data_IF_311839102825
#
_entry.id   IF_311839102825
#
_cell.length_a   1.000
_cell.length_b   1.000
_cell.length_c   1.000
_cell.angle_alpha   90.00
_cell.angle_beta   90.00
_cell.angle_gamma   90.00
#
_symmetry.space_group_name_H-M   'P 1'
#
loop_
_entity.id
_entity.type
_entity.pdbx_description
1 polymer ?
#
# COMPACT_ATOMS: atom_id res chain seq x y z
N UNK A 1 10.38 16.07 20.08
CA UNK A 1 10.89 15.06 20.16
C UNK A 1 12.12 14.77 19.01
N UNK A 2 13.46 14.41 19.76
CA UNK A 2 14.52 14.19 18.56
C UNK A 2 13.81 12.76 17.51
N UNK A 3 14.68 12.86 16.04
CA UNK A 3 14.32 12.01 15.18
C UNK A 3 15.01 10.58 15.49
N UNK A 4 16.30 10.60 16.35
CA UNK A 4 16.91 9.41 16.79
C UNK A 4 15.47 9.18 17.95
N UNK A 5 14.96 9.61 18.69
CA UNK A 5 14.51 8.97 19.73
C UNK A 5 12.84 8.48 19.37
N UNK A 6 12.33 9.06 18.05
CA UNK A 6 10.84 8.55 17.54
C UNK A 6 11.28 7.30 17.02
N UNK A 7 12.94 7.12 15.97
CA UNK A 7 13.09 5.97 15.68
C UNK A 7 13.58 4.99 16.59
N UNK A 8 13.66 5.26 17.66
CA UNK A 8 13.90 4.47 18.98
C UNK A 8 12.81 3.69 19.17
N UNK A 9 12.42 4.68 19.20
CA UNK A 9 10.57 4.27 19.85
C UNK A 9 9.88 3.44 18.99
N UNK A 10 9.93 4.11 17.56
CA UNK A 10 9.23 3.18 16.60
C UNK A 10 9.71 1.97 16.40
N UNK A 11 11.18 1.21 16.64
CA UNK A 11 11.68 0.50 15.96
C UNK A 11 11.22 -0.88 17.32
N UNK A 12 10.90 -0.23 18.47
CA UNK A 12 10.51 -1.04 19.94
C UNK A 12 9.37 -1.65 19.87
N UNK A 13 8.16 -0.55 19.26
CA UNK A 13 7.24 -0.55 19.33
C UNK A 13 6.59 -1.90 18.92
N UNK A 14 6.83 -2.38 17.95
CA UNK A 14 6.39 -3.82 16.63
C UNK A 14 6.56 -5.29 17.68
N UNK A 15 8.22 -5.12 18.78
CA UNK A 15 8.43 -6.01 19.43
C UNK A 15 7.63 -6.06 21.15
N UNK A 16 7.38 -5.30 21.26
CA UNK A 16 6.05 -5.46 22.53
C UNK A 16 5.08 -6.30 22.89
N UNK A 17 4.82 -6.48 21.58
CA UNK A 17 3.80 -7.79 21.38
C UNK A 17 3.65 -8.92 20.32
N UNK A 18 4.80 -9.85 20.34
CA UNK A 18 4.94 -10.47 19.04
C UNK A 18 3.93 -11.24 18.66
N UNK A 19 2.51 -11.22 19.51
CA UNK A 19 1.29 -12.10 18.95
C UNK A 19 0.94 -11.20 17.86
N UNK A 20 0.79 -9.94 18.25
CA UNK A 20 0.14 -9.11 17.57
C UNK A 20 0.95 -9.09 15.40
N UNK A 21 2.45 -9.19 15.90
CA UNK A 21 3.03 -9.15 14.50
C UNK A 21 2.41 -10.20 14.00
N UNK A 22 2.55 -11.81 14.25
CA UNK A 22 2.13 -12.76 13.92
C UNK A 22 0.53 -12.64 13.68
N UNK A 23 -0.15 -12.06 14.34
CA UNK A 23 -1.58 -12.31 13.69
C UNK A 23 -1.77 -11.40 12.47
N UNK A 24 -1.04 -10.23 12.60
CA UNK A 24 -0.71 -9.25 11.44
C UNK A 24 -0.76 -9.78 10.14
N UNK A 25 0.77 -10.13 10.52
CA UNK A 25 1.07 -11.42 9.40
C UNK A 25 0.94 -12.44 8.41
N UNK A 26 -0.50 -13.16 9.39
CA UNK A 26 -1.30 -14.08 9.14
C UNK A 26 -2.39 -13.81 8.13
N UNK A 27 -2.80 -12.17 8.10
CA UNK A 27 -3.96 -11.22 7.64
C UNK A 27 -2.91 -10.70 6.15
N UNK A 28 -1.92 -10.45 6.51
CA UNK A 28 -0.90 -10.08 5.18
C UNK A 28 -0.44 -11.17 4.28
N UNK A 29 -0.06 -12.15 4.79
CA UNK A 29 -0.05 -13.33 3.76
C UNK A 29 -1.60 -14.06 3.62
N UNK A 30 -2.81 -13.85 4.14
CA UNK A 30 -4.03 -14.11 3.30
C UNK A 30 -3.98 -13.36 2.41
N UNK A 31 -4.05 -11.81 2.09
CA UNK A 31 -4.11 -10.55 1.80
C UNK A 31 -3.02 -10.64 0.09
N UNK A 32 -2.21 -11.94 0.63
CA UNK A 32 -1.34 -11.96 -0.92
C UNK A 32 -1.57 -13.08 -1.56
N UNK A 33 -2.61 -14.27 -1.24
CA UNK A 33 -3.11 -15.76 -1.65
C UNK A 33 -2.97 -15.57 -2.60
N UNK A 34 -4.01 -14.78 -3.62
CA UNK A 34 -4.12 -14.43 -5.04
C UNK A 34 -3.19 -14.71 -5.81
N UNK A 35 -2.21 -14.24 -5.83
CA UNK A 35 -0.78 -14.27 -6.25
C UNK A 35 -0.31 -15.65 -6.42
N UNK A 36 -0.29 -16.67 -5.62
CA UNK A 36 -0.41 -17.87 -5.30
C UNK A 36 -0.61 -19.08 -6.19
N UNK A 37 -1.98 -18.79 -6.51
CA UNK A 37 -2.47 -19.45 -7.39
C UNK A 37 -2.16 -19.51 -8.73
N UNK A 38 -1.47 -18.13 -9.61
CA UNK A 38 -1.12 -18.13 -10.27
C UNK A 38 0.33 -19.41 -10.35
N UNK A 39 0.98 -19.83 -9.51
CA UNK A 39 1.73 -20.78 -9.09
C UNK A 39 1.69 -22.55 -8.91
N UNK A 40 -0.02 -22.47 -9.05
CA UNK A 40 -0.31 -23.85 -9.15
C UNK A 40 -1.21 -24.03 -10.43
N UNK A 41 -1.19 -23.51 -11.19
CA UNK A 41 -2.00 -23.07 -12.58
C UNK A 41 -3.09 -22.89 -12.63
N UNK A 42 -4.32 -22.85 -10.89
CA UNK A 42 -5.09 -22.47 -11.16
C UNK A 42 -6.03 -21.49 -11.87
N UNK A 43 -6.56 -21.87 -13.02
CA UNK A 43 -7.06 -20.68 -14.39
C UNK A 43 -8.28 -20.10 -14.19
N UNK A 44 -9.17 -21.55 -12.75
CA UNK A 44 -10.83 -21.24 -12.55
C UNK A 44 -10.97 -19.86 -12.15
N UNK A 45 -11.83 -19.15 -12.92
CA UNK A 45 -12.07 -17.57 -12.53
C UNK A 45 -13.09 -17.37 -11.56
N UNK A 46 -13.91 -18.29 -11.24
CA UNK A 46 -14.41 -18.04 -10.17
C UNK A 46 -13.75 -18.76 -8.58
N UNK A 47 -13.12 -19.26 -8.69
CA UNK A 47 -11.76 -19.92 -7.88
C UNK A 47 -10.57 -18.41 -7.54
N UNK A 48 -10.56 -18.03 -8.59
CA UNK A 48 -9.19 -16.91 -8.32
C UNK A 48 -10.36 -15.63 -8.21
N UNK A 49 -11.56 -15.23 -8.08
CA UNK A 49 -12.68 -13.99 -7.68
C UNK A 49 -12.62 -14.26 -6.49
N UNK A 50 -13.14 -15.66 -5.58
CA UNK A 50 -13.11 -16.12 -4.13
C UNK A 50 -11.96 -15.47 -3.29
N UNK A 51 -10.81 -15.59 -3.84
CA UNK A 51 -10.07 -15.61 -3.05
C UNK A 51 -9.09 -14.01 -3.48
N UNK A 52 -9.60 -13.28 -4.68
CA UNK A 52 -9.57 -11.73 -4.73
C UNK A 52 -10.00 -11.34 -3.62
N UNK A 53 -11.96 -11.49 -3.54
CA UNK A 53 -12.47 -11.08 -2.54
C UNK A 53 -11.58 -11.31 -0.93
N UNK A 54 -11.25 -12.16 -0.78
CA UNK A 54 -10.75 -12.86 0.30
C UNK A 54 -9.47 -12.09 1.19
N UNK A 55 -8.73 -11.88 -0.01
CA UNK A 55 -7.75 -10.76 -0.43
C UNK A 55 -7.96 -9.36 -0.04
N UNK A 56 -8.79 -8.77 -0.56
CA UNK A 56 -9.14 -7.44 0.16
C UNK A 56 -9.72 -7.39 1.37
N UNK A 57 -10.67 -8.21 1.77
CA UNK A 57 -11.22 -8.58 3.24
C UNK A 57 -10.19 -8.00 4.02
N UNK A 58 -8.74 -9.42 3.54
CA UNK A 58 -7.99 -8.59 4.54
C UNK A 58 -6.85 -7.64 4.37
N UNK A 59 -7.39 -7.58 3.54
CA UNK A 59 -6.04 -6.22 3.37
C UNK A 59 -6.37 -4.87 4.00
N UNK A 60 -8.47 -5.17 3.87
CA UNK A 60 -8.86 -4.01 4.91
C UNK A 60 -8.87 -3.74 6.27
N UNK A 61 -8.90 -5.48 6.72
CA UNK A 61 -8.58 -5.58 7.99
C UNK A 61 -6.72 -5.13 8.66
N UNK A 62 -5.75 -5.20 8.03
CA UNK A 62 -4.54 -4.57 7.84
C UNK A 62 -4.46 -3.25 8.09
N UNK A 63 -5.30 -2.70 7.09
CA UNK A 63 -5.04 -1.20 6.64
C UNK A 63 -5.49 -0.34 8.07
N UNK A 64 -6.77 -1.28 8.34
CA UNK A 64 -7.48 -0.70 10.03
C UNK A 64 -6.79 -1.14 11.16
N UNK A 65 -6.13 -2.29 11.28
CA UNK A 65 -5.21 -2.48 12.43
C UNK A 65 -3.81 -1.64 12.54
N UNK A 66 -3.53 -1.25 11.50
CA UNK A 66 -2.68 -0.22 11.29
C UNK A 66 -3.09 1.08 11.09
N UNK A 67 -4.24 1.61 11.24
CA UNK A 67 -4.67 2.99 11.63
C UNK A 67 -5.25 2.86 12.83
N UNK A 68 -5.54 1.64 13.50
CA UNK A 68 -5.89 1.90 14.71
C UNK A 68 -4.65 1.78 16.05
N UNK A 69 -3.74 1.58 15.01
CA UNK A 69 -2.30 1.33 16.16
C UNK A 69 -1.90 3.07 15.70
N UNK A 70 -2.16 3.84 14.52
CA UNK A 70 -1.79 5.30 14.79
C UNK A 70 -2.87 5.94 15.59
N UNK A 71 -3.83 6.21 15.83
CA UNK A 71 -4.90 6.63 16.60
C UNK A 71 -4.50 6.33 17.90
N UNK A 72 -4.56 4.85 18.14
CA UNK A 72 -3.82 4.64 19.67
C UNK A 72 -2.58 5.43 20.23
N UNK A 73 -1.06 5.57 19.34
CA UNK A 73 0.03 6.18 19.05
C UNK A 73 -0.16 7.64 19.32
N UNK A 74 -1.33 8.38 18.72
CA UNK A 74 -1.57 9.53 18.88
C UNK A 74 -1.84 9.90 20.28
N UNK A 75 -2.82 9.45 20.93
CA UNK A 75 -3.35 8.94 22.22
C UNK A 75 -2.46 8.99 23.58
N UNK A 76 -1.08 8.19 22.59
CA UNK A 76 0.06 8.24 23.94
C UNK A 76 0.07 6.91 24.15
N UNK A 77 -0.68 5.92 24.11
CA UNK A 77 -0.57 4.53 24.24
C UNK A 77 0.98 3.80 23.72
N UNK A 78 1.94 3.23 24.06
CA UNK A 78 3.06 2.82 24.22
C UNK A 78 3.17 1.11 23.79
N UNK A 79 1.77 0.65 23.51
CA UNK A 79 1.81 -0.76 23.32
C UNK A 79 0.62 -1.26 21.91
N UNK A 80 0.97 -1.73 21.00
CA UNK A 80 -0.36 -2.12 20.28
C UNK A 80 -1.43 -2.81 20.21
N UNK A 81 -2.40 -2.25 19.73
CA UNK A 81 -3.83 -2.16 20.33
C UNK A 81 -4.57 -4.19 19.85
N UNK A 82 -5.45 -4.37 20.67
CA UNK A 82 -5.91 -5.84 20.70
C UNK A 82 -6.20 -5.27 19.34
N UNK A 83 -6.45 -7.05 18.91
CA UNK A 83 -7.16 -7.70 17.48
C UNK A 83 -8.81 -7.55 18.05
N UNK A 84 -9.37 -6.72 18.25
CA UNK A 84 -11.12 -6.56 18.29
C UNK A 84 -11.78 -5.83 17.52
N UNK A 85 -13.08 -6.24 17.50
CA UNK A 85 -14.17 -5.28 17.20
C UNK A 85 -13.68 -5.50 15.27
N UNK A 86 -14.34 -6.31 14.78
CA UNK A 86 -13.61 -6.68 12.95
C UNK A 86 -14.38 -5.71 12.46
N UNK A 87 -15.59 -5.49 12.70
CA UNK A 87 -16.89 -4.13 11.88
C UNK A 87 -15.99 -2.99 11.69
N UNK A 88 -15.42 -2.66 12.89
CA UNK A 88 -15.01 -0.94 13.45
C UNK A 88 -13.32 -1.22 12.68
N UNK A 89 -12.70 -2.31 12.70
CA UNK A 89 -11.37 -2.65 11.37
C UNK A 89 -11.68 -2.52 10.33
N UNK A 90 -12.72 -3.42 9.86
CA UNK A 90 -12.88 -2.76 8.11
C UNK A 90 -13.48 -1.72 7.91
N UNK A 91 -14.28 -0.85 8.32
CA UNK A 91 -14.77 0.22 8.63
C UNK A 91 -13.59 1.29 8.09
N UNK A 92 -12.44 1.56 9.35
CA UNK A 92 -11.38 2.09 9.38
C UNK A 92 -10.44 1.75 8.12
N UNK A 93 -10.28 0.19 7.61
CA UNK A 93 -9.58 0.02 6.88
C UNK A 93 -10.23 0.32 5.32
N UNK A 94 -11.54 0.39 4.99
CA UNK A 94 -12.25 1.24 3.85
C UNK A 94 -12.00 2.63 3.99
N UNK A 95 -11.92 3.37 4.88
CA UNK A 95 -11.50 4.65 5.31
C UNK A 95 -10.17 5.28 4.32
N UNK A 96 -9.16 4.42 4.95
CA UNK A 96 -7.77 4.02 4.40
C UNK A 96 -7.74 4.21 3.23
N UNK A 97 -8.25 2.99 2.66
CA UNK A 97 -8.20 2.97 1.22
C UNK A 97 -9.21 3.85 0.59
N UNK A 98 -10.15 4.25 0.68
CA UNK A 98 -10.70 5.43 -0.01
C UNK A 98 -9.47 6.78 -0.21
N UNK A 99 -8.90 6.98 1.04
CA UNK A 99 -7.95 8.12 1.34
C UNK A 99 -6.77 7.88 0.42
N UNK A 100 -6.25 6.72 0.11
CA UNK A 100 -5.24 5.66 -0.81
C UNK A 100 -5.67 6.23 -2.08
N UNK A 101 -6.84 5.87 -2.48
CA UNK A 101 -7.50 5.95 -3.34
C UNK A 101 -7.49 7.34 -4.40
N UNK A 102 -7.96 8.36 -3.59
CA UNK A 102 -8.46 9.95 -4.25
C UNK A 102 -6.56 10.51 -4.05
N UNK A 103 -5.42 10.01 -2.92
CA UNK A 103 -4.05 10.75 -3.01
C UNK A 103 -3.64 10.35 -3.78
N UNK A 104 -3.29 8.66 -3.89
CA UNK A 104 -2.54 8.28 -4.92
C UNK A 104 -2.92 7.11 -6.13
N UNK A 105 -4.10 7.25 -6.44
CA UNK A 105 -4.57 7.12 -7.78
C UNK A 105 -5.15 7.98 -8.29
N UNK A 106 -5.81 8.87 -8.14
CA UNK A 106 -6.91 9.69 -8.55
C UNK A 106 -5.90 10.80 -9.36
N UNK A 107 -4.70 11.51 -8.62
CA UNK A 107 -3.76 12.62 -9.27
C UNK A 107 -3.17 11.66 -10.35
N UNK A 108 -2.28 10.96 -10.20
CA UNK A 108 -1.42 10.14 -11.63
C UNK A 108 -2.85 9.29 -12.89
N UNK A 109 -4.13 9.43 -12.35
CA UNK A 109 -4.57 8.47 -13.57
C UNK A 109 -5.65 10.03 -14.05
N UNK A 110 -5.73 10.88 -13.02
CA UNK A 110 -6.27 12.68 -13.94
C UNK A 110 -5.19 12.87 -15.15
N UNK A 111 -3.73 12.75 -14.80
CA UNK A 111 -2.70 13.79 -15.54
C UNK A 111 -2.60 12.57 -16.67
N UNK A 112 -2.64 11.02 -15.89
CA UNK A 112 -2.73 10.54 -17.67
C UNK A 112 -3.93 10.50 -18.52
N UNK A 113 -4.98 10.52 -18.02
CA UNK A 113 -6.07 10.83 -18.53
C UNK A 113 -5.76 12.36 -19.50
N UNK A 114 -5.71 13.67 -19.32
CA UNK A 114 -5.00 14.66 -19.47
C UNK A 114 -4.01 14.31 -20.83
N UNK A 115 -3.13 13.92 -20.42
CA UNK A 115 -2.36 13.10 -21.60
C UNK A 115 -2.71 12.47 -22.53
N UNK A 116 -3.34 11.66 -22.61
CA UNK A 116 -4.28 10.86 -23.29
C UNK A 116 -4.88 11.55 -24.47
N UNK A 117 -6.15 13.04 -23.79
CA UNK A 117 -6.25 13.78 -24.50
C UNK A 117 -5.57 14.75 -25.34
N UNK A 118 -4.42 15.27 -24.98
CA UNK A 118 -3.75 16.25 -25.60
C UNK A 118 -2.82 15.17 -26.63
N UNK A 119 -2.19 14.28 -26.41
CA UNK A 119 -1.96 13.51 -27.51
C UNK A 119 -2.62 12.62 -28.48
N UNK A 120 -3.79 13.06 -28.83
CA UNK A 120 -5.04 13.00 -29.74
C UNK A 120 -5.53 11.61 -29.80
N UNK A 121 -5.96 11.42 -28.65
CA UNK A 121 -6.78 10.20 -27.95
C UNK A 121 -6.41 8.63 -28.55
N UNK A 122 -7.38 7.68 -27.95
CA UNK A 122 -7.07 6.58 -27.97
C UNK A 122 -6.68 5.85 -29.52
N UNK A 123 -7.11 6.11 -30.78
CA UNK A 123 -6.56 5.97 -31.61
C UNK A 123 -4.91 6.06 -31.94
N UNK A 124 -4.67 7.09 -30.85
CA UNK A 124 -2.80 7.42 -31.30
C UNK A 124 -1.83 6.45 -30.59
N UNK A 125 -2.63 5.46 -29.72
CA UNK A 125 -2.16 4.61 -29.43
C UNK A 125 -2.63 2.62 -29.98
N UNK A 126 -2.86 2.77 -30.92
CA UNK A 126 -2.98 1.74 -31.69
C UNK A 126 -4.25 0.70 -30.93
N UNK A 127 -5.08 1.44 -30.32
CA UNK A 127 -6.27 0.92 -29.81
C UNK A 127 -7.48 0.57 -30.32
N UNK A 128 -7.29 0.58 -31.40
CA UNK A 128 -8.37 0.25 -32.36
C UNK A 128 -9.42 -1.43 -31.80
N UNK A 129 -9.97 -0.51 -30.86
CA UNK A 129 -11.29 -1.54 -30.25
C UNK A 129 -11.85 -2.63 -31.21
N UNK A 130 -11.97 -1.62 -32.30
CA UNK A 130 -13.46 -2.47 -33.11
C UNK A 130 -12.44 -3.51 -34.01
N UNK A 131 -11.28 -2.95 -33.93
CA UNK A 131 -10.11 -4.16 -34.57
C UNK A 131 -10.15 -5.64 -34.30
N UNK A 132 -9.96 -4.84 -32.53
CA UNK A 132 -10.23 -6.08 -31.56
C UNK A 132 -10.60 -6.85 -31.66
N UNK A 133 -12.16 -6.54 -31.61
CA UNK A 133 -13.35 -7.21 -31.24
C UNK A 133 -13.76 -8.00 -32.95
N UNK A 134 -13.69 -7.45 -33.87
CA UNK A 134 -13.89 -8.07 -34.82
C UNK A 134 -12.75 -9.16 -35.23
N UNK A 135 -11.71 -9.15 -35.09
CA UNK A 135 -10.62 -9.99 -35.10
C UNK A 135 -10.34 -11.69 -34.22
N UNK A 136 -11.23 -11.43 -33.13
CA UNK A 136 -10.98 -12.44 -32.03
C UNK A 136 -11.89 -13.58 -32.68
N UNK A 137 -12.96 -13.39 -32.65
CA UNK A 137 -14.55 -14.59 -32.86
C UNK A 137 -14.78 -14.98 -31.36
N UNK A 138 -14.54 -13.82 -30.25
CA UNK A 138 -14.40 -14.33 -28.52
C UNK A 138 -16.08 -14.03 -28.25
N UNK A 139 -16.66 -14.72 -27.36
CA UNK A 139 -17.76 -14.56 -27.00
C UNK A 139 -17.51 -12.98 -26.79
N UNK A 140 -19.13 -12.48 -25.95
CA UNK A 140 -18.89 -11.47 -25.70
C UNK A 140 -18.44 -11.23 -24.07
N UNK A 141 -18.69 -12.26 -23.09
CA UNK A 141 -18.41 -12.44 -22.15
C UNK A 141 -16.89 -12.91 -21.69
N UNK A 142 -16.27 -13.11 -22.90
CA UNK A 142 -15.15 -13.95 -22.96
C UNK A 142 -14.22 -12.48 -23.10
N UNK A 143 -14.40 -12.18 -24.04
CA UNK A 143 -14.34 -10.61 -24.42
C UNK A 143 -13.97 -10.01 -23.00
N UNK A 144 -14.82 -9.55 -22.22
CA UNK A 144 -15.02 -8.73 -21.10
C UNK A 144 -14.25 -9.04 -20.06
N UNK A 145 -14.10 -10.28 -19.83
CA UNK A 145 -13.09 -10.80 -19.00
C UNK A 145 -11.91 -11.01 -19.34
N UNK A 146 -11.35 -11.24 -20.61
CA UNK A 146 -10.18 -11.26 -21.40
C UNK A 146 -9.62 -9.81 -21.54
N UNK A 147 -10.69 -8.63 -22.34
CA UNK A 147 -10.55 -7.33 -22.12
C UNK A 147 -10.32 -6.74 -20.75
N UNK A 148 -10.33 -7.27 -20.02
CA UNK A 148 -10.67 -6.34 -18.07
C UNK A 148 -9.20 -7.40 -18.04
N UNK A 149 -8.90 -8.35 -18.31
CA UNK A 149 -7.65 -8.94 -16.98
C UNK A 149 -6.02 -8.60 -18.34
N UNK A 150 -6.42 -8.40 -19.56
CA UNK A 150 -5.55 -8.20 -20.57
C UNK A 150 -5.19 -6.82 -21.04
N UNK A 151 -6.69 -5.60 -20.83
CA UNK A 151 -6.44 -4.31 -20.40
C UNK A 151 -5.77 -4.09 -19.26
N UNK A 152 -5.64 -4.44 -17.85
CA UNK A 152 -5.28 -4.07 -16.80
C UNK A 152 -3.54 -4.49 -17.13
N UNK A 153 -3.23 -5.68 -18.00
CA UNK A 153 -1.94 -5.75 -17.77
C UNK A 153 -1.32 -5.08 -19.23
N UNK A 154 -1.94 -4.64 -20.71
CA UNK A 154 -1.59 -3.88 -20.97
C UNK A 154 -1.69 -2.40 -20.92
N UNK A 155 -2.68 -2.21 -19.85
CA UNK A 155 -2.51 -0.73 -19.00
C UNK A 155 -1.48 -0.73 -18.10
N UNK A 156 -1.08 -1.75 -17.52
CA UNK A 156 0.18 -1.84 -16.41
C UNK A 156 1.88 -1.62 -17.78
N UNK A 157 1.43 -2.25 -18.87
CA UNK A 157 2.65 -2.14 -19.80
C UNK A 157 2.32 -1.26 -20.25
N UNK A 158 1.68 -0.53 -20.62
CA UNK A 158 1.65 1.00 -21.29
C UNK A 158 1.73 1.91 -20.06
N UNK A 159 1.24 1.46 -19.19
CA UNK A 159 1.68 2.84 -17.88
C UNK A 159 2.97 2.46 -17.42
N UNK A 160 3.73 1.43 -17.60
CA UNK A 160 5.35 1.15 -17.83
C UNK A 160 6.47 1.81 -18.11
N UNK A 161 5.81 1.57 -19.75
CA UNK A 161 6.60 2.59 -20.33
C UNK A 161 6.00 4.18 -20.49
N UNK A 162 5.08 5.47 -20.16
CA UNK A 162 4.67 6.12 -19.81
C UNK A 162 5.27 6.43 -18.85
N UNK A 163 5.31 5.61 -17.59
CA UNK A 163 6.10 5.72 -16.51
C UNK A 163 7.55 6.11 -16.58
N UNK A 164 8.13 5.36 -18.05
CA UNK A 164 9.61 5.70 -18.18
C UNK A 164 9.65 6.63 -18.68
N UNK A 165 8.96 7.59 -19.13
CA UNK A 165 8.53 8.95 -19.91
C UNK A 165 8.19 10.08 -18.90
N UNK A 166 7.35 9.78 -17.60
CA UNK A 166 7.03 10.22 -17.10
C UNK A 166 7.81 10.36 -15.34
N UNK A 167 9.01 9.99 -15.47
CA UNK A 167 9.84 10.50 -13.45
C UNK A 167 9.66 10.95 -13.16
N UNK A 168 8.93 12.48 -13.60
CA UNK A 168 8.92 13.37 -13.13
C UNK A 168 8.21 13.48 -12.11
N UNK A 169 6.50 12.56 -13.13
CA UNK A 169 5.15 12.69 -12.03
C UNK A 169 5.47 11.70 -11.23
N UNK A 170 6.21 10.33 -11.50
CA UNK A 170 6.37 10.04 -9.59
C UNK A 170 7.00 10.48 -9.06
N UNK A 171 7.69 11.31 -9.21
CA UNK A 171 8.91 12.26 -8.29
C UNK A 171 8.26 12.78 -7.26
N UNK A 172 7.14 13.61 -8.58
CA UNK A 172 6.10 14.58 -7.35
C UNK A 172 5.06 13.91 -6.16
N UNK A 173 4.93 12.51 -7.04
CA UNK A 173 3.76 11.90 -6.59
C UNK A 173 4.49 11.62 -5.03
N UNK A 174 5.93 10.99 -4.93
CA UNK A 174 7.14 10.21 -4.29
C UNK A 174 7.04 11.39 -3.14
N UNK A 175 7.84 12.71 -3.55
CA UNK A 175 8.23 13.36 -2.61
C UNK A 175 7.35 14.23 -1.86
N UNK A 176 6.16 14.56 -2.56
CA UNK A 176 5.23 15.43 -2.04
C UNK A 176 3.94 15.07 -2.02
N UNK A 177 3.43 13.86 -3.03
CA UNK A 177 1.54 13.87 -2.36
C UNK A 177 1.80 12.18 -1.14
N UNK A 178 2.69 11.50 -1.21
CA UNK A 178 2.85 10.31 -0.04
C UNK A 178 3.24 11.22 1.01
N UNK A 179 3.69 11.84 1.41
CA UNK A 179 3.87 12.83 2.64
C UNK A 179 2.57 13.60 2.77
N UNK A 180 1.71 13.86 2.25
CA UNK A 180 0.87 14.42 2.08
C UNK A 180 -0.12 13.50 2.81
N UNK A 181 -0.48 12.34 1.76
CA UNK A 181 -1.26 11.06 2.03
C UNK A 181 -0.64 10.53 3.27
N UNK A 182 0.28 10.28 3.70
CA UNK A 182 0.45 9.97 5.60
C UNK A 182 0.47 10.82 6.66
N UNK A 183 0.61 11.88 6.15
CA UNK A 183 0.19 13.44 6.97
C UNK A 183 -2.14 13.36 7.09
N UNK A 184 -2.25 12.76 6.39
CA UNK A 184 -3.80 12.77 5.79
C UNK A 184 -4.59 11.55 6.66
N UNK A 185 -3.79 10.66 6.72
CA UNK A 185 -3.88 9.37 7.99
C UNK A 185 -3.96 9.66 9.31
N UNK A 186 -2.78 10.76 9.35
CA UNK A 186 -2.58 11.03 11.09
C UNK A 186 -3.80 11.49 11.49
N UNK A 187 -3.82 12.88 10.20
CA UNK A 187 -4.76 13.93 10.54
C UNK A 187 -6.50 13.27 11.03
N UNK A 188 -6.72 12.29 10.08
CA UNK A 188 -7.95 11.33 10.22
C UNK A 188 -7.83 10.63 11.62
N UNK A 189 -7.16 10.38 12.22
CA UNK A 189 -6.77 9.46 13.45
C UNK A 189 -6.88 10.05 14.35
N UNK A 190 -6.06 11.97 14.58
CA UNK A 190 -6.31 12.48 15.69
C UNK A 190 -7.59 13.05 15.54
N UNK A 191 -8.29 13.62 14.92
CA UNK A 191 -9.63 13.96 14.83
C UNK A 191 -10.77 12.89 14.90
N UNK A 192 -10.61 12.03 14.82
CA UNK A 192 -11.52 10.83 14.75
C UNK A 192 -12.90 11.12 13.57
N UNK A 193 -12.24 11.29 12.54
CA UNK A 193 -13.46 11.71 11.50
C UNK A 193 -12.63 12.04 9.91
N UNK A 194 -13.17 11.10 9.18
CA UNK A 194 -13.18 10.83 7.66
C UNK A 194 -12.62 11.72 7.05
N UNK A 195 -13.33 13.10 7.37
CA UNK A 195 -13.51 14.59 6.38
C UNK A 195 -11.68 15.15 7.19
N UNK A 196 -11.74 15.12 7.85
CA UNK A 196 -10.40 15.61 8.74
C UNK A 196 -8.87 15.09 7.65
N UNK A 197 -8.89 13.77 6.68
CA UNK A 197 -8.17 13.51 5.76
C UNK A 197 -8.42 13.96 4.35
N UNK A 198 -9.14 15.24 4.49
CA UNK A 198 -9.04 15.92 2.81
C UNK A 198 -9.37 17.15 3.39
N UNK A 199 -8.62 18.09 4.61
CA UNK A 199 -8.77 19.47 4.97
C UNK A 199 -7.32 19.79 5.06
N UNK A 200 -6.73 19.51 3.43
CA UNK A 200 -5.47 20.00 3.15
C UNK A 200 -5.06 21.24 4.20
N UNK A 201 -5.92 22.19 4.30
CA UNK A 201 -5.94 23.68 4.88
C UNK A 201 -4.53 23.25 6.35
N UNK A 202 -5.46 22.86 7.18
CA UNK A 202 -5.38 21.74 8.41
C UNK A 202 -3.72 21.15 8.46
N UNK A 203 -3.91 20.11 7.61
CA UNK A 203 -2.69 19.08 7.15
C UNK A 203 -1.19 20.51 6.93
N UNK A 204 -1.30 21.22 6.18
CA UNK A 204 0.03 22.14 5.23
C UNK A 204 0.15 23.45 6.92
N UNK A 205 -1.04 23.11 7.58
CA UNK A 205 -0.48 24.43 8.71
C UNK A 205 0.41 23.16 9.64
N UNK A 206 -0.02 22.00 10.24
CA UNK A 206 0.45 21.15 10.81
C UNK A 206 1.96 21.11 10.28
N UNK A 207 2.22 20.67 9.03
CA UNK A 207 3.25 20.93 8.65
C UNK A 207 4.36 21.97 8.76
N UNK A 208 3.69 22.98 8.73
CA UNK A 208 4.31 24.63 9.29
C UNK A 208 4.77 24.11 10.40
N UNK A 209 3.99 23.64 11.39
CA UNK A 209 4.12 24.13 12.63
C UNK A 209 5.12 22.78 12.91
N UNK A 210 5.39 21.78 12.65
CA UNK A 210 6.16 20.55 12.87
C UNK A 210 7.77 21.13 12.06
N UNK A 211 7.02 22.01 11.01
CA UNK A 211 8.40 22.35 9.72
C UNK A 211 8.83 21.39 9.02
N UNK A 212 9.08 22.16 7.81
CA UNK A 212 9.19 21.36 6.78
C UNK A 212 10.73 19.96 6.91
N UNK A 213 11.77 20.82 7.40
CA UNK A 213 13.14 20.36 7.38
C UNK A 213 12.32 18.93 8.51
N UNK A 214 11.93 18.87 9.86
CA UNK A 214 11.44 18.02 10.51
C UNK A 214 10.75 16.71 9.78
N UNK A 215 9.86 17.19 8.92
CA UNK A 215 9.17 16.32 8.02
C UNK A 215 9.74 15.49 6.79
N UNK A 216 10.75 15.96 6.19
CA UNK A 216 11.69 15.73 5.46
C UNK A 216 12.72 14.64 6.02
N UNK A 217 13.24 14.97 7.30
CA UNK A 217 14.16 14.04 8.10
C UNK A 217 13.69 12.84 8.32
N UNK A 218 12.28 13.01 9.10
CA UNK A 218 11.22 11.79 9.50
C UNK A 218 11.22 10.71 7.70
N UNK A 219 10.72 11.55 6.63
CA UNK A 219 10.00 10.91 6.03
C UNK A 219 11.41 10.22 5.25
N UNK A 220 12.43 10.80 5.09
CA UNK A 220 13.74 9.95 4.09
C UNK A 220 14.21 9.02 5.60
N UNK A 221 14.47 9.52 6.94
CA UNK A 221 14.94 8.42 7.81
C UNK A 221 14.18 7.64 7.91
N UNK A 222 12.95 7.67 8.09
CA UNK A 222 12.00 6.48 7.93
C UNK A 222 12.02 5.30 7.30
N UNK A 223 11.82 6.08 5.93
CA UNK A 223 11.31 5.21 4.48
C UNK A 223 12.73 4.78 4.54
N UNK A 224 14.35 5.21 4.50
CA UNK A 224 15.52 4.42 4.37
C UNK A 224 15.49 2.92 5.06
N UNK A 225 14.77 3.32 6.62
CA UNK A 225 15.12 1.97 7.52
C UNK A 225 13.94 0.94 7.03
N UNK A 226 12.30 1.74 6.55
CA UNK A 226 11.85 1.00 6.19
C UNK A 226 12.51 -0.03 4.98
N UNK A 227 13.06 0.50 4.15
CA UNK A 227 13.84 -0.37 2.95
C UNK A 227 14.84 -1.37 3.40
N UNK A 228 15.55 -0.51 4.20
CA UNK A 228 16.49 -1.30 4.90
C UNK A 228 16.13 -2.96 5.05
N UNK A 229 14.89 -2.83 6.29
CA UNK A 229 14.11 -3.88 6.50
C UNK A 229 14.06 -5.30 5.53
N UNK A 230 12.98 -3.92 4.72
CA UNK A 230 12.83 -5.06 3.24
C UNK A 230 13.56 -5.70 2.67
N UNK A 231 15.17 -4.66 2.24
CA UNK A 231 16.12 -5.38 1.89
C UNK A 231 16.54 -6.77 2.34
N UNK A 232 16.36 -6.99 3.73
CA UNK A 232 16.62 -7.74 4.69
C UNK A 232 16.38 -9.24 4.39
N UNK A 233 15.24 -9.05 4.36
CA UNK A 233 13.86 -9.77 3.70
C UNK A 233 14.22 -10.53 2.13
N UNK A 234 14.21 -9.46 0.92
CA UNK A 234 14.64 -9.96 0.08
C UNK A 234 15.64 -10.33 -0.18
N UNK A 235 17.14 -10.09 0.56
CA UNK A 235 18.21 -10.52 0.20
C UNK A 235 18.38 -11.97 0.97
N UNK A 236 18.07 -12.43 2.05
CA UNK A 236 17.75 -13.34 2.91
C UNK A 236 17.10 -14.29 1.38
N UNK A 237 15.58 -14.31 1.11
CA UNK A 237 15.12 -14.41 -0.06
C UNK A 237 15.95 -15.12 -0.92
N UNK A 238 16.32 -14.27 -1.49
CA UNK A 238 17.47 -14.74 -2.78
C UNK A 238 18.12 -15.37 -2.71
N UNK A 239 18.89 -15.17 -1.50
CA UNK A 239 20.03 -16.61 -0.94
C UNK A 239 19.68 -17.61 -1.02
N UNK A 240 18.68 -18.00 -0.34
CA UNK A 240 17.68 -19.31 -0.53
C UNK A 240 17.54 -19.97 -1.95
N UNK A 241 16.91 -18.74 -2.54
CA UNK A 241 16.42 -19.37 -3.83
C UNK A 241 17.58 -19.78 -5.15
N UNK A 242 18.67 -19.57 -4.73
CA UNK A 242 19.54 -20.46 -5.58
C UNK A 242 20.39 -21.42 -4.54
N UNK A 243 20.17 -21.67 -3.81
CA UNK A 243 20.71 -22.82 -2.80
C UNK A 243 19.68 -23.88 -2.34
N UNK A 244 18.77 -23.65 -2.73
CA UNK A 244 17.35 -24.90 -2.33
C UNK A 244 16.16 -25.41 -2.92
N UNK A 245 15.66 -26.24 -2.81
CA UNK A 245 14.76 -26.40 -3.99
C UNK A 245 13.19 -25.55 -3.79
N UNK A 246 12.80 -25.44 -4.70
CA UNK A 246 11.80 -24.44 -4.69
C UNK A 246 10.53 -24.61 -3.83
N UNK A 247 10.52 -25.58 -3.25
CA UNK A 247 9.57 -25.57 -1.62
C UNK A 247 10.21 -24.84 -0.60
N UNK A 248 11.59 -24.95 -0.28
CA UNK A 248 12.38 -24.63 0.52
C UNK A 248 12.06 -23.04 0.69
N UNK A 249 12.22 -22.20 -0.64
CA UNK A 249 12.31 -21.20 -0.60
C UNK A 249 11.37 -20.34 -0.22
N UNK A 250 9.48 -21.20 -1.10
CA UNK A 250 8.53 -20.28 -0.47
C UNK A 250 8.45 -20.53 0.49
N UNK A 251 8.82 -21.36 1.32
CA UNK A 251 8.78 -21.51 2.81
C UNK A 251 9.31 -20.43 3.29
N UNK A 252 10.21 -20.43 3.26
CA UNK A 252 11.15 -18.79 3.89
C UNK A 252 10.57 -17.85 3.03
N UNK A 253 10.19 -17.49 2.65
CA UNK A 253 9.82 -16.41 1.83
C UNK A 253 8.90 -15.81 2.52
N UNK A 254 7.81 -17.09 2.93
CA UNK A 254 6.66 -17.18 3.64
C UNK A 254 6.68 -16.81 5.13
N UNK A 255 7.69 -17.01 5.65
CA UNK A 255 8.13 -16.93 7.21
C UNK A 255 8.68 -15.76 7.07
N UNK A 256 9.53 -15.38 6.59
CA UNK A 256 9.84 -13.88 6.11
C UNK A 256 8.74 -12.96 6.14
N UNK A 257 7.97 -13.12 5.01
CA UNK A 257 6.59 -12.08 5.10
C UNK A 257 5.78 -11.79 6.15
N UNK A 258 5.47 -13.43 6.86
CA UNK A 258 4.58 -13.29 8.30
C UNK A 258 5.12 -12.74 9.43
N UNK A 259 6.72 -12.48 9.22
CA UNK A 259 7.45 -11.18 10.20
C UNK A 259 7.82 -10.17 9.84
N UNK A 260 8.50 -10.19 8.87
CA UNK A 260 9.65 -8.81 8.32
C UNK A 260 8.13 -7.52 7.82
N UNK A 261 7.10 -8.09 7.11
CA UNK A 261 6.31 -7.25 6.40
C UNK A 261 5.48 -6.48 7.80
N UNK A 262 4.46 -7.17 8.65
CA UNK A 262 3.95 -6.27 9.83
C UNK A 262 4.74 -5.90 10.38
N UNK A 263 6.15 -6.22 11.00
CA UNK A 263 6.93 -5.37 12.00
C UNK A 263 7.28 -4.44 11.07
N UNK A 264 7.63 -4.10 9.80
CA UNK A 264 7.76 -2.91 9.18
C UNK A 264 6.67 -1.90 8.84
N UNK A 265 5.78 -2.36 8.72
CA UNK A 265 4.57 -1.80 8.46
C UNK A 265 4.21 -0.95 10.11
N UNK A 266 3.98 -1.64 10.97
CA UNK A 266 3.64 -1.01 12.59
C UNK A 266 4.84 -0.19 12.78
N UNK A 267 6.10 -0.67 12.81
CA UNK A 267 7.21 0.43 12.73
C UNK A 267 7.05 1.88 12.24
N UNK A 268 6.80 1.61 11.06
CA UNK A 268 6.19 2.95 9.97
C UNK A 268 5.10 3.58 10.74
N UNK A 269 4.02 3.11 10.83
CA UNK A 269 2.34 3.91 11.19
C UNK A 269 2.99 4.74 12.86
N UNK A 270 3.50 3.35 13.77
CA UNK A 270 3.87 4.11 14.81
C UNK A 270 4.77 5.31 14.62
N UNK A 271 6.19 5.74 13.89
CA UNK A 271 6.49 6.40 13.65
C UNK A 271 6.10 7.86 12.95
N UNK A 272 4.68 7.54 12.31
CA UNK A 272 3.79 8.44 11.60
C UNK A 272 2.91 9.09 12.55
N UNK A 273 2.65 8.54 13.64
CA UNK A 273 2.25 8.63 14.58
C UNK A 273 2.53 9.99 15.93
N UNK A 274 4.25 9.39 16.06
CA UNK A 274 5.16 10.42 16.64
C UNK A 274 5.21 11.29 16.49
N UNK A 275 5.38 11.89 14.79
CA UNK A 275 5.86 12.88 14.54
C UNK A 275 4.40 13.76 13.96
N UNK A 276 3.24 13.06 13.91
CA UNK A 276 2.07 14.04 13.96
C UNK A 276 1.85 14.47 15.28
N UNK A 277 2.16 14.06 16.34
CA UNK A 277 1.65 14.67 17.72
C UNK A 277 1.85 16.23 17.85
N UNK A 278 0.70 16.66 17.85
CA UNK A 278 0.60 18.46 18.30
C UNK A 278 0.82 18.55 19.68
N UNK A 279 1.68 19.53 20.11
CA UNK A 279 1.66 19.81 21.26
C UNK A 279 0.78 20.36 21.65
#
# INVERSE_FOLDING_TARGET
MNITELVKDSLKYPVSDWKKIIVLGIFIVIGGISSLLNLIDITNYAIVLIFVVIGLISGLIVDGYLFRIVKTSVDGENKPPEFNDWKNLLIDGMKVFLTFIVYLILPPLIVFLIILLLLGGLSSFGLDIMAIIGSTGISPINFLVTGILTGIENLFIIAFNILNQYVIVLLIEFIIILPLFLLAIANMAYEREFAAAFRLGEIIEIIGDIGWVNIIKWYVTTGVIFLLIFSIGTLISFIFSVSTDSVSFYIISLILALILLPYSQMYYVRALALIYKPE
#
